data_IF_505396662783
#
_entry.id   IF_505396662783
#
_cell.length_a   1.000
_cell.length_b   1.000
_cell.length_c   1.000
_cell.angle_alpha   90.00
_cell.angle_beta   90.00
_cell.angle_gamma   90.00
#
_symmetry.space_group_name_H-M   'P 1'
#
loop_
_entity.id
_entity.type
_entity.pdbx_description
1 polymer ?
#
# COMPACT_ATOMS: atom_id res chain seq x y z
N UNK A 1 25.82 -3.12 -16.08
CA UNK A 1 25.68 -3.97 -15.32
C UNK A 1 24.07 -3.90 -14.95
N UNK A 2 23.59 -5.25 -15.51
CA UNK A 2 22.17 -5.56 -15.02
C UNK A 2 21.43 -5.44 -14.27
N UNK A 3 20.90 -4.26 -13.64
CA UNK A 3 20.29 -4.70 -12.57
C UNK A 3 19.05 -5.45 -12.78
N UNK A 4 18.98 -6.96 -11.72
CA UNK A 4 18.04 -7.81 -11.65
C UNK A 4 16.51 -7.22 -11.35
N UNK A 5 15.86 -7.66 -12.54
CA UNK A 5 14.08 -6.92 -12.63
C UNK A 5 13.73 -6.90 -10.76
N UNK A 6 13.31 -5.04 -10.72
CA UNK A 6 12.86 -4.14 -9.58
C UNK A 6 11.17 -4.68 -9.49
N UNK A 7 11.28 -5.35 -10.78
CA UNK A 7 9.50 -5.13 -10.87
C UNK A 7 8.83 -6.02 -9.03
N UNK A 8 8.02 -5.10 -8.86
CA UNK A 8 7.38 -5.29 -7.95
C UNK A 8 7.74 -5.89 -6.23
N UNK A 9 9.08 -4.96 -5.83
CA UNK A 9 9.50 -4.58 -4.43
C UNK A 9 9.52 -3.17 -3.68
N UNK A 10 9.18 -3.04 -3.04
CA UNK A 10 9.39 -1.98 -2.53
C UNK A 10 11.03 -1.17 -2.41
N UNK A 11 11.64 -0.11 -2.81
CA UNK A 11 12.91 0.18 -2.45
C UNK A 11 13.12 1.50 -1.84
N UNK A 12 13.72 1.32 -0.89
CA UNK A 12 14.51 2.46 -0.03
C UNK A 12 15.24 2.62 -0.44
N UNK A 13 15.20 4.41 -0.89
CA UNK A 13 16.23 5.33 -1.44
C UNK A 13 16.36 6.29 -0.49
N UNK A 14 17.86 6.33 -0.58
CA UNK A 14 18.52 7.47 0.06
C UNK A 14 20.03 8.27 -0.12
N UNK A 15 20.03 9.17 0.34
CA UNK A 15 21.08 10.04 0.06
C UNK A 15 21.80 10.49 1.29
N UNK A 16 23.43 10.53 1.21
CA UNK A 16 23.85 11.52 2.40
C UNK A 16 24.35 13.08 2.27
N UNK A 17 24.89 13.15 0.71
CA UNK A 17 25.16 14.22 0.05
C UNK A 17 25.07 14.39 -1.24
N UNK A 18 25.30 16.07 -2.21
CA UNK A 18 24.74 15.59 -3.04
C UNK A 18 24.17 15.11 -4.50
N UNK A 19 23.02 15.43 -3.39
CA UNK A 19 21.15 14.95 -4.01
C UNK A 19 20.93 14.84 -5.48
N UNK A 20 21.52 16.21 -5.95
CA UNK A 20 20.97 16.83 -7.29
C UNK A 20 21.66 15.93 -8.19
N UNK A 21 22.81 14.80 -7.51
CA UNK A 21 23.23 13.51 -8.57
C UNK A 21 22.89 12.45 -8.66
N UNK A 22 22.50 11.76 -9.66
CA UNK A 22 21.67 10.76 -9.77
C UNK A 22 22.70 8.95 -9.08
N UNK A 23 23.79 9.73 -9.11
CA UNK A 23 25.51 8.50 -8.88
C UNK A 23 25.34 8.47 -7.29
N UNK A 24 24.90 9.38 -6.50
CA UNK A 24 25.12 9.57 -5.13
C UNK A 24 23.99 8.83 -4.00
N UNK A 25 23.22 8.44 -4.79
CA UNK A 25 21.95 7.63 -4.52
C UNK A 25 22.07 6.32 -4.71
N UNK A 26 21.68 5.70 -3.26
CA UNK A 26 21.74 4.74 -3.11
C UNK A 26 20.24 3.90 -2.83
N UNK A 27 20.13 2.34 -2.79
CA UNK A 27 18.94 1.64 -2.56
C UNK A 27 19.15 -0.17 -2.62
N UNK A 28 18.25 -0.07 -1.71
CA UNK A 28 17.86 -1.71 -1.47
C UNK A 28 16.44 -2.16 -1.31
N UNK A 29 15.83 -3.08 -2.12
CA UNK A 29 14.69 -3.50 -1.72
C UNK A 29 14.34 -3.52 -0.12
N UNK A 30 13.34 -3.30 0.29
CA UNK A 30 13.00 -3.69 1.82
C UNK A 30 11.72 -4.45 1.66
N UNK A 31 10.82 -4.81 0.67
CA UNK A 31 9.75 -5.94 0.65
C UNK A 31 10.14 -7.53 -0.01
N UNK A 32 9.27 -8.01 0.06
CA UNK A 32 9.16 -9.29 -0.89
C UNK A 32 8.52 -8.73 -2.25
N UNK A 33 8.60 -9.85 -3.45
CA UNK A 33 8.18 -9.37 -4.81
C UNK A 33 6.47 -9.40 -3.96
N UNK A 34 5.58 -8.59 -4.74
CA UNK A 34 4.57 -8.15 -4.58
C UNK A 34 4.06 -7.48 -3.72
N UNK A 35 5.10 -6.57 -2.76
CA UNK A 35 4.82 -5.46 -1.66
C UNK A 35 5.20 -4.32 -1.84
N UNK A 36 4.63 -3.03 -1.32
CA UNK A 36 5.09 -2.18 -2.20
C UNK A 36 4.60 -0.52 -2.41
N UNK A 37 3.47 -0.92 -2.76
CA UNK A 37 2.30 -0.62 -3.94
C UNK A 37 2.14 1.47 -2.99
N UNK A 38 2.02 2.14 -3.93
CA UNK A 38 1.66 3.77 -3.44
C UNK A 38 2.70 3.64 -2.08
N UNK A 39 3.82 3.45 -1.60
CA UNK A 39 4.42 3.66 -0.77
C UNK A 39 4.61 5.51 -0.34
N UNK A 40 4.61 5.70 1.39
CA UNK A 40 4.86 6.86 1.87
C UNK A 40 5.28 6.67 2.91
N UNK A 41 6.48 7.70 3.37
CA UNK A 41 7.29 7.77 3.92
C UNK A 41 7.47 9.14 4.82
N UNK A 42 7.89 8.66 6.50
CA UNK A 42 7.84 9.64 7.22
C UNK A 42 9.54 9.24 8.07
N UNK A 43 10.17 10.35 8.58
CA UNK A 43 11.16 10.44 9.42
C UNK A 43 10.56 10.49 11.22
N UNK A 44 11.13 9.73 11.49
CA UNK A 44 11.03 10.00 14.10
C UNK A 44 11.65 11.31 13.51
N UNK A 45 11.92 12.06 14.69
CA UNK A 45 12.44 13.03 15.64
C UNK A 45 14.15 12.67 15.26
N UNK A 46 14.67 11.42 15.16
CA UNK A 46 15.95 11.11 15.16
C UNK A 46 16.32 10.57 13.79
N UNK A 47 15.29 11.13 12.79
CA UNK A 47 15.63 10.31 11.05
C UNK A 47 15.64 9.18 10.73
N UNK A 48 15.01 8.37 11.53
CA UNK A 48 14.68 6.61 11.43
C UNK A 48 13.91 6.75 10.33
N UNK A 49 13.42 5.97 9.38
CA UNK A 49 12.51 5.58 8.12
C UNK A 49 11.14 5.34 9.20
N UNK A 50 10.03 5.16 8.49
CA UNK A 50 8.55 4.80 8.71
C UNK A 50 8.28 4.92 7.77
N UNK A 51 7.92 3.87 7.08
CA UNK A 51 7.19 3.82 5.49
C UNK A 51 5.77 2.88 5.87
N UNK A 52 4.32 3.56 5.55
CA UNK A 52 3.61 3.13 4.88
C UNK A 52 3.02 2.69 3.00
N UNK A 53 2.88 1.16 3.06
CA UNK A 53 2.53 0.98 1.98
C UNK A 53 0.96 -0.01 1.57
N UNK A 54 0.94 -0.65 0.28
CA UNK A 54 -0.47 -1.66 -0.05
C UNK A 54 0.19 -2.84 -0.34
N UNK A 55 0.48 -3.68 0.26
CA UNK A 55 0.60 -5.19 0.29
C UNK A 55 -0.29 -5.61 -1.51
N UNK A 56 -0.35 -6.40 -1.99
CA UNK A 56 -0.49 -7.36 -3.24
C UNK A 56 -2.31 -7.41 -3.59
N UNK A 57 -2.92 -7.34 -2.12
CA UNK A 57 -4.65 -7.41 -1.66
C UNK A 57 -4.86 -6.30 -1.51
N UNK A 58 -4.00 -5.16 -1.05
CA UNK A 58 -4.64 -3.62 -1.11
C UNK A 58 -4.64 -3.31 0.52
N UNK A 59 -4.10 -4.38 1.54
CA UNK A 59 -4.02 -4.41 2.60
C UNK A 59 -2.61 -3.33 3.15
N UNK A 60 -2.47 -2.45 4.20
CA UNK A 60 -2.18 -1.75 4.32
C UNK A 60 -1.18 -2.43 4.93
N UNK A 61 0.36 -2.42 4.81
CA UNK A 61 1.44 -2.65 5.66
C UNK A 61 2.51 -1.17 6.02
N UNK A 62 3.19 -1.78 7.05
CA UNK A 62 3.93 -0.93 7.55
C UNK A 62 5.80 -1.32 7.22
N UNK A 63 6.83 -1.02 6.98
CA UNK A 63 7.83 -0.99 7.50
C UNK A 63 8.19 0.12 9.34
N UNK A 64 9.08 -0.38 9.56
CA UNK A 64 10.31 0.82 10.54
C UNK A 64 11.92 0.10 10.56
N UNK A 65 12.33 0.98 10.16
CA UNK A 65 13.97 0.93 10.67
C UNK A 65 14.00 1.80 11.80
N UNK A 66 14.91 1.04 12.26
CA UNK A 66 16.41 1.57 13.74
C UNK A 66 17.63 1.38 13.79
N UNK A 67 17.60 0.72 13.03
CA UNK A 67 19.58 0.88 12.75
C UNK A 67 19.69 1.00 11.59
N UNK A 68 20.79 1.19 10.88
CA UNK A 68 21.54 0.57 9.76
C UNK A 68 20.65 0.91 8.87
N UNK A 69 20.07 2.01 8.63
CA UNK A 69 18.72 2.65 7.57
C UNK A 69 19.02 2.40 6.28
N UNK A 70 19.89 3.06 6.27
CA UNK A 70 21.03 4.02 5.34
C UNK A 70 22.28 2.80 4.70
N UNK A 71 22.18 1.34 4.47
CA UNK A 71 22.69 0.41 3.89
C UNK A 71 22.15 -0.81 3.43
N UNK A 72 22.70 -1.73 2.73
CA UNK A 72 22.20 -3.11 2.16
C UNK A 72 21.86 -3.91 3.40
N UNK A 73 21.87 -3.69 5.04
CA UNK A 73 22.11 -4.09 6.22
C UNK A 73 21.04 -3.94 6.95
N UNK A 74 20.27 -2.44 6.59
CA UNK A 74 19.41 -2.67 7.15
C UNK A 74 18.05 -3.26 7.93
N UNK A 75 17.98 -2.52 9.64
CA UNK A 75 17.22 -3.66 10.17
C UNK A 75 15.57 -3.72 10.20
N UNK A 76 15.12 -3.66 8.90
CA UNK A 76 13.75 -3.62 8.69
C UNK A 76 12.90 -4.49 9.77
N UNK A 77 11.61 -3.86 10.11
CA UNK A 77 10.52 -4.74 10.91
C UNK A 77 9.14 -4.34 9.95
N UNK A 78 8.80 -5.00 9.38
CA UNK A 78 7.18 -5.31 8.81
C UNK A 78 6.57 -5.67 9.63
N UNK A 79 5.35 -5.24 9.14
CA UNK A 79 4.20 -5.52 10.18
C UNK A 79 2.70 -5.31 9.43
N UNK A 80 2.07 -5.52 8.99
CA UNK A 80 0.19 -6.08 8.90
C UNK A 80 -0.12 -4.67 9.69
N UNK A 81 -0.74 -3.63 9.33
CA UNK A 81 -1.25 -2.42 10.40
C UNK A 81 -2.66 -2.16 10.02
N UNK A 82 -3.30 -2.73 8.64
CA UNK A 82 -5.05 -2.78 8.64
C UNK A 82 -5.18 -3.99 7.49
N UNK A 83 -5.92 -4.99 7.64
CA UNK A 83 -6.46 -5.92 6.29
C UNK A 83 -7.73 -5.40 5.57
N UNK A 84 -7.68 -5.36 4.30
CA UNK A 84 -8.94 -5.33 3.68
C UNK A 84 -10.14 -6.47 4.10
N UNK A 85 -9.78 -7.81 4.26
CA UNK A 85 -11.26 -8.49 4.63
C UNK A 85 -11.77 -8.22 5.79
N UNK A 86 -10.95 -7.30 7.06
CA UNK A 86 -11.16 -6.83 8.62
C UNK A 86 -12.52 -5.95 8.13
N UNK A 87 -12.35 -4.95 7.11
CA UNK A 87 -12.76 -3.53 6.74
C UNK A 87 -14.26 -3.83 6.42
N UNK A 88 -14.06 -5.01 4.91
CA UNK A 88 -15.09 -5.89 4.57
C UNK A 88 -15.83 -6.25 5.83
N UNK A 89 -15.84 -6.90 6.71
CA UNK A 89 -16.28 -7.97 7.44
C UNK A 89 -16.91 -6.66 8.83
N UNK A 90 -16.62 -5.39 8.56
CA UNK A 90 -17.19 -4.35 9.26
C UNK A 90 -17.73 -3.95 8.86
N UNK A 91 -18.31 -3.65 7.43
CA UNK A 91 -18.97 -2.31 7.09
C UNK A 91 -19.52 -3.13 6.04
N UNK A 92 -20.19 -4.42 5.66
CA UNK A 92 -21.42 -4.64 4.65
C UNK A 92 -21.90 -3.78 3.79
N UNK A 93 -21.24 -3.69 2.83
CA UNK A 93 -21.85 -2.52 1.57
C UNK A 93 -22.80 -3.94 0.81
N UNK A 94 -24.20 -3.39 0.43
CA UNK A 94 -25.54 -3.87 -0.55
C UNK A 94 -24.82 -3.45 -1.87
N UNK A 95 -24.88 -5.19 -2.26
CA UNK A 95 -24.13 -5.14 -3.64
C UNK A 95 -25.89 -5.09 -4.55
N UNK A 96 -25.84 -4.38 -5.95
CA UNK A 96 -26.45 -4.04 -6.76
C UNK A 96 -26.93 -5.63 -7.51
N UNK A 97 -28.18 -5.94 -7.53
CA UNK A 97 -28.58 -6.98 -7.88
C UNK A 97 -27.85 -7.66 -9.63
N UNK A 98 -27.27 -6.75 -10.27
CA UNK A 98 -26.73 -7.66 -11.26
C UNK A 98 -24.93 -8.05 -10.84
N UNK A 99 -24.33 -7.74 -9.68
CA UNK A 99 -23.29 -7.92 -8.97
C UNK A 99 -22.77 -8.94 -7.92
N UNK A 100 -21.98 -9.97 -8.56
CA UNK A 100 -22.04 -11.02 -7.95
C UNK A 100 -20.79 -11.76 -6.65
N UNK A 101 -20.09 -10.69 -6.50
CA UNK A 101 -18.77 -10.29 -5.76
C UNK A 101 -18.37 -9.00 -5.40
N UNK A 102 -17.66 -8.71 -4.69
CA UNK A 102 -16.94 -7.46 -4.39
C UNK A 102 -15.51 -7.44 -3.90
N UNK A 103 -14.54 -6.50 -3.87
CA UNK A 103 -13.18 -6.47 -3.75
C UNK A 103 -13.01 -5.16 -2.86
N UNK A 104 -12.49 -4.94 -1.86
CA UNK A 104 -11.74 -4.23 -0.64
C UNK A 104 -10.36 -3.73 -1.22
N UNK A 105 -10.07 -2.60 -1.30
CA UNK A 105 -8.75 -2.60 -1.54
C UNK A 105 -8.32 -0.91 -0.81
N UNK A 106 -7.29 -1.07 -0.37
CA UNK A 106 -6.40 0.23 0.71
C UNK A 106 -6.22 0.76 -1.36
N UNK A 107 -6.23 2.20 -0.94
CA UNK A 107 -5.70 3.51 -1.63
C UNK A 107 -5.11 4.33 -1.39
N UNK A 108 -3.74 5.09 -1.76
CA UNK A 108 -2.62 5.97 -1.56
C UNK A 108 -2.46 6.47 0.37
N UNK A 109 -2.25 5.27 1.11
CA UNK A 109 -1.10 5.15 2.44
C UNK A 109 -0.68 6.54 2.32
N UNK A 110 -1.10 7.06 3.74
CA UNK A 110 -0.21 8.11 4.03
C UNK A 110 0.27 8.37 5.42
N UNK A 111 1.31 8.50 5.64
CA UNK A 111 1.96 8.15 7.15
C UNK A 111 2.16 9.74 7.66
N UNK A 112 2.10 10.01 9.28
CA UNK A 112 1.97 11.22 9.73
C UNK A 112 2.87 10.56 11.34
N UNK A 113 3.72 10.89 11.96
CA UNK A 113 3.93 11.21 13.01
C UNK A 113 3.72 12.09 14.11
N UNK A 114 2.98 11.57 15.24
CA UNK A 114 2.56 12.57 16.33
C UNK A 114 2.12 11.92 17.74
N UNK A 115 2.67 12.44 18.28
CA UNK A 115 2.30 12.05 19.55
C UNK A 115 3.02 10.75 20.49
N UNK A 116 4.05 10.49 19.51
CA UNK A 116 4.94 9.33 19.40
C UNK A 116 4.42 8.08 19.23
N UNK A 117 3.19 8.33 18.31
CA UNK A 117 2.99 7.34 17.46
C UNK A 117 3.31 7.14 15.76
N UNK A 118 3.18 6.18 14.76
CA UNK A 118 2.91 6.61 13.46
C UNK A 118 1.37 6.66 13.28
N UNK A 119 0.84 7.49 12.92
CA UNK A 119 -0.66 7.46 11.85
C UNK A 119 -0.93 7.37 10.60
N UNK A 120 -2.16 6.53 10.36
CA UNK A 120 -1.99 6.13 9.20
C UNK A 120 -3.01 6.24 8.33
N UNK A 121 -3.47 7.26 7.35
CA UNK A 121 -4.50 7.55 6.84
C UNK A 121 -4.37 7.31 5.29
N UNK A 122 -5.52 6.41 4.66
CA UNK A 122 -5.77 6.29 3.10
C UNK A 122 -7.13 5.81 2.80
N UNK A 123 -7.13 5.98 1.62
CA UNK A 123 -8.31 6.13 0.95
C UNK A 123 -8.85 4.60 0.79
N UNK A 124 -10.44 3.61 1.51
CA UNK A 124 -10.85 2.57 0.96
C UNK A 124 -11.86 2.53 0.42
N UNK A 125 -11.93 1.56 -0.43
CA UNK A 125 -12.74 1.72 -1.72
C UNK A 125 -13.25 0.15 -1.77
N UNK A 126 -14.42 -0.50 -1.78
CA UNK A 126 -15.50 -1.07 -2.36
C UNK A 126 -15.69 -1.14 -3.98
N UNK A 127 -15.06 -2.40 -4.53
CA UNK A 127 -15.86 -2.49 -5.86
C UNK A 127 -16.86 -3.70 -6.09
N UNK A 128 -17.91 -3.59 -6.68
CA UNK A 128 -18.52 -4.65 -6.96
C UNK A 128 -18.32 -5.02 -8.67
N UNK A 129 -17.94 -6.38 -8.85
CA UNK A 129 -18.08 -7.20 -9.98
C UNK A 129 -19.40 -7.14 -10.65
N UNK A 130 -19.75 -6.42 -11.71
CA UNK A 130 -21.19 -6.38 -11.82
C UNK A 130 -21.57 -7.17 -13.37
N UNK A 131 -21.90 -8.24 -13.42
CA UNK A 131 -22.54 -8.88 -14.65
C UNK A 131 -23.46 -8.30 -15.88
N UNK A 132 -22.98 -7.79 -17.17
CA UNK A 132 -24.09 -7.54 -18.19
C UNK A 132 -23.89 -8.10 -19.17
N UNK A 133 -25.13 -7.80 -20.12
CA UNK A 133 -25.16 -8.56 -21.38
C UNK A 133 -25.52 -7.66 -22.35
N UNK A 134 -24.65 -7.32 -23.48
CA UNK A 134 -24.61 -6.32 -24.83
C UNK A 134 -25.94 -6.83 -25.13
N UNK A 135 -26.74 -5.63 -26.14
CA UNK A 135 -28.08 -6.28 -26.71
C UNK A 135 -27.47 -7.16 -28.21
N UNK A 136 -28.06 -7.82 -28.61
CA UNK A 136 -27.35 -8.70 -30.26
C UNK A 136 -26.36 -9.72 -29.55
N UNK A 137 -25.90 -9.33 -28.35
CA UNK A 137 -24.56 -10.38 -27.96
C UNK A 137 -24.67 -11.42 -26.95
N UNK A 138 -24.31 -12.56 -27.66
CA UNK A 138 -25.11 -13.53 -26.28
C UNK A 138 -23.84 -13.87 -25.02
N UNK A 139 -22.60 -13.05 -25.13
CA UNK A 139 -21.61 -13.20 -24.49
C UNK A 139 -21.77 -12.06 -23.32
N UNK A 140 -21.88 -12.62 -21.72
CA UNK A 140 -21.99 -11.67 -20.51
C UNK A 140 -20.42 -11.15 -20.40
N UNK A 141 -20.32 -10.03 -20.12
CA UNK A 141 -18.94 -10.01 -19.43
C UNK A 141 -19.33 -9.13 -17.94
N UNK A 142 -17.90 -8.81 -17.46
CA UNK A 142 -18.15 -8.20 -16.51
C UNK A 142 -17.47 -7.41 -16.21
N UNK A 143 -17.68 -6.01 -15.31
CA UNK A 143 -17.28 -4.93 -15.22
C UNK A 143 -17.09 -4.52 -13.93
N UNK A 144 -16.15 -4.19 -12.82
CA UNK A 144 -16.18 -3.71 -11.65
C UNK A 144 -16.20 -1.68 -11.77
N UNK A 145 -17.30 -1.78 -10.80
CA UNK A 145 -18.29 -0.71 -10.68
C UNK A 145 -17.86 -0.49 -8.67
N UNK A 146 -17.24 0.83 -8.27
CA UNK A 146 -17.16 1.00 -7.40
C UNK A 146 -18.57 1.40 -6.51
N UNK A 147 -18.73 0.94 -5.53
CA UNK A 147 -20.09 0.51 -5.03
C UNK A 147 -19.91 1.48 -3.61
N UNK A 148 -18.92 2.15 -3.02
CA UNK A 148 -18.20 2.43 -1.82
C UNK A 148 -17.07 3.27 -1.64
N UNK A 149 -16.82 4.58 -1.27
CA UNK A 149 -15.34 4.66 -0.47
C UNK A 149 -15.37 5.74 0.10
N UNK A 150 -14.36 5.18 0.86
CA UNK A 150 -14.42 6.44 2.33
C UNK A 150 -12.94 6.84 2.59
N UNK A 151 -12.18 7.61 3.39
CA UNK A 151 -11.12 7.81 4.08
C UNK A 151 -11.10 7.03 5.96
N UNK A 152 -9.72 6.03 5.86
CA UNK A 152 -9.70 5.75 7.21
C UNK A 152 -8.44 6.10 7.81
N UNK A 153 -8.59 6.34 9.15
CA UNK A 153 -7.58 6.13 10.02
C UNK A 153 -7.06 5.27 10.95
N UNK A 154 -6.03 4.92 10.93
CA UNK A 154 -5.54 4.01 11.55
C UNK A 154 -3.95 4.56 12.68
N UNK A 155 -3.35 3.93 13.47
CA UNK A 155 -2.22 3.96 14.21
C UNK A 155 -1.58 2.99 14.56
N UNK A 156 -0.46 2.75 14.81
CA UNK A 156 0.65 2.18 15.37
C UNK A 156 0.42 1.87 16.65
N UNK A 157 0.14 0.98 17.24
CA UNK A 157 0.29 -0.04 18.82
C UNK A 157 1.35 0.88 19.56
#
# INVERSE_FOLDING_TARGET
>A
MSQPSLAHQLIYFWCDAGCDSDKNWNGHAVTATGDGESPDLALTPGGQPRIAFLGQYGDLGTLACDRDCESDHGQWTLALQDATADAARDRPVALPFTCDGEVWNGMQPRIALAGGKSWFAYDLVDSGRCLYKQYGDPVTYAEFHELWRGARLSWSE
#
